data_IF_988988335321
#
_entry.id   IF_988988335321
#
_cell.length_a   1.000
_cell.length_b   1.000
_cell.length_c   1.000
_cell.angle_alpha   90.00
_cell.angle_beta   90.00
_cell.angle_gamma   90.00
#
_symmetry.space_group_name_H-M   'P 1'
#
loop_
_entity.id
_entity.type
_entity.pdbx_description
1 polymer ?
#
# COMPACT_ATOMS: atom_id res chain seq x y z
N UNK A 1 9.48 5.77 -13.64
CA UNK A 1 9.65 6.46 -11.70
C UNK A 1 9.21 5.00 -11.19
N UNK A 2 10.44 4.22 -10.41
CA UNK A 2 10.23 2.81 -9.90
C UNK A 2 10.23 3.17 -8.72
N UNK A 3 9.59 2.52 -7.54
CA UNK A 3 9.63 2.54 -6.92
C UNK A 3 10.56 1.10 -5.53
N UNK A 4 10.77 1.76 -4.62
CA UNK A 4 11.39 0.60 -4.03
C UNK A 4 11.51 1.02 -2.57
N UNK A 5 11.13 -0.12 -2.05
CA UNK A 5 11.48 -0.12 -0.36
C UNK A 5 12.19 0.02 0.55
N UNK A 6 12.45 1.01 1.20
CA UNK A 6 13.48 1.56 2.02
C UNK A 6 13.82 -0.14 3.10
N UNK A 7 15.27 -0.59 2.61
CA UNK A 7 15.32 -2.14 3.20
C UNK A 7 15.69 -2.56 4.82
N UNK A 8 15.30 -1.04 5.63
CA UNK A 8 15.60 -1.07 6.99
C UNK A 8 14.54 -0.84 7.81
N UNK A 9 13.22 -0.82 6.77
CA UNK A 9 11.81 -0.97 7.08
C UNK A 9 11.23 -2.04 7.64
N UNK A 10 11.37 -2.25 9.02
CA UNK A 10 10.61 -3.61 9.53
C UNK A 10 9.02 -3.34 9.11
N UNK A 11 8.67 -4.74 8.88
CA UNK A 11 7.25 -4.74 8.22
C UNK A 11 6.72 -6.11 9.04
N UNK A 12 5.56 -6.54 8.98
CA UNK A 12 4.45 -7.79 8.88
C UNK A 12 3.02 -7.68 7.71
N UNK A 13 2.71 -8.00 7.76
CA UNK A 13 0.91 -8.38 7.37
C UNK A 13 0.78 -8.95 9.07
N UNK A 14 -0.67 -8.49 8.74
CA UNK A 14 -1.53 -8.97 10.27
C UNK A 14 -2.65 -9.89 8.96
N UNK A 15 -1.86 -11.50 9.40
CA UNK A 15 -2.92 -12.77 8.68
C UNK A 15 -4.49 -12.64 9.31
N UNK A 16 -5.04 -12.33 10.08
CA UNK A 16 -6.62 -12.20 10.68
C UNK A 16 -7.22 -11.55 9.99
N UNK A 17 -6.38 -9.92 9.98
CA UNK A 17 -7.04 -8.74 9.80
C UNK A 17 -7.03 -8.85 8.18
N UNK A 18 -5.85 -9.00 7.65
CA UNK A 18 -6.06 -8.86 5.85
C UNK A 18 -6.98 -10.16 5.44
N UNK A 19 -7.01 -11.17 6.23
CA UNK A 19 -8.47 -12.83 5.70
C UNK A 19 -9.32 -12.07 5.91
N UNK A 20 -9.81 -11.16 6.89
CA UNK A 20 -10.86 -10.64 7.23
C UNK A 20 -11.60 -9.12 5.95
N UNK A 21 -10.01 -8.62 5.93
CA UNK A 21 -10.64 -7.61 4.84
C UNK A 21 -10.85 -8.12 3.58
N UNK A 22 -10.16 -8.99 3.13
CA UNK A 22 -10.64 -9.56 1.53
C UNK A 22 -11.69 -10.38 1.58
N UNK A 23 -12.63 -11.02 3.03
CA UNK A 23 -14.02 -11.04 2.48
C UNK A 23 -14.84 -10.16 3.06
N UNK A 24 -15.01 -9.18 3.60
CA UNK A 24 -15.68 -8.23 3.65
C UNK A 24 -15.64 -7.42 2.37
N UNK A 25 -14.26 -7.31 1.80
CA UNK A 25 -14.18 -6.62 -0.03
C UNK A 25 -15.46 -7.15 -0.88
N UNK A 26 -15.04 -9.10 -0.61
CA UNK A 26 -15.89 -9.95 -1.47
C UNK A 26 -17.39 -9.32 -1.14
N UNK A 27 -17.65 -8.72 0.19
CA UNK A 27 -18.82 -8.81 0.04
C UNK A 27 -19.78 -7.30 -0.15
N UNK A 28 -18.55 -6.69 -0.41
CA UNK A 28 -19.14 -5.29 -0.91
C UNK A 28 -18.96 -4.39 -0.08
N UNK A 29 -18.58 -4.71 0.96
CA UNK A 29 -18.47 -3.95 2.26
C UNK A 29 -17.42 -2.67 2.33
N UNK A 30 -17.03 -1.68 3.21
CA UNK A 30 -15.93 -0.51 3.08
C UNK A 30 -14.79 -1.72 4.08
N UNK A 31 -13.61 -1.46 3.46
CA UNK A 31 -11.90 -1.84 4.08
C UNK A 31 -11.13 -0.77 4.28
N UNK A 32 -11.41 0.35 4.56
CA UNK A 32 -10.27 1.18 4.67
C UNK A 32 -10.40 1.44 5.91
N UNK A 33 -10.88 1.04 7.09
CA UNK A 33 -10.72 0.70 8.21
C UNK A 33 -9.65 -0.73 9.17
N UNK A 34 -9.58 -0.95 7.89
CA UNK A 34 -9.10 -2.48 8.50
C UNK A 34 -7.37 -2.33 8.36
N UNK A 35 -6.89 -2.60 9.32
CA UNK A 35 -5.42 -2.75 9.01
C UNK A 35 -4.84 -4.33 8.70
N UNK A 36 -4.16 -4.12 7.98
CA UNK A 36 -3.76 -5.68 7.40
C UNK A 36 -2.11 -5.54 7.54
N UNK A 37 -1.47 -4.48 7.50
CA UNK A 37 -0.13 -4.55 7.34
C UNK A 37 0.35 -3.38 8.52
N UNK A 38 1.59 -3.25 9.69
CA UNK A 38 2.51 -2.45 10.36
C UNK A 38 3.80 -2.49 9.61
N UNK A 39 4.37 -1.34 9.70
CA UNK A 39 5.31 -0.80 9.49
C UNK A 39 6.25 -0.31 10.02
N UNK A 40 7.36 -0.08 10.60
CA UNK A 40 8.23 0.02 11.29
C UNK A 40 9.86 0.59 11.16
N UNK A 41 9.85 1.98 11.19
CA UNK A 41 11.41 2.59 10.91
C UNK A 41 11.54 4.08 11.65
N UNK A 42 12.85 3.78 12.75
CA UNK A 42 13.42 4.96 13.45
C UNK A 42 12.17 5.46 14.41
N UNK A 43 11.88 4.44 15.07
CA UNK A 43 10.22 4.67 16.08
C UNK A 43 8.90 5.47 15.54
N UNK A 44 8.99 5.23 14.55
CA UNK A 44 7.42 5.23 13.41
C UNK A 44 6.83 4.25 13.07
N UNK A 45 5.94 4.07 13.79
CA UNK A 45 4.58 2.92 13.39
C UNK A 45 3.52 3.43 12.52
N UNK A 46 3.52 2.72 11.37
CA UNK A 46 2.25 2.99 10.22
C UNK A 46 1.65 1.54 10.44
N UNK A 47 0.16 1.92 10.29
CA UNK A 47 -0.87 0.96 10.05
C UNK A 47 -0.96 0.98 8.77
N UNK A 48 -1.57 -0.06 7.87
CA UNK A 48 -1.74 0.02 6.36
C UNK A 48 -2.97 -0.57 6.31
N UNK A 49 -3.44 -0.18 5.22
CA UNK A 49 -5.45 -1.02 5.48
C UNK A 49 -4.95 -1.58 3.71
N UNK A 50 -5.47 -2.11 3.32
CA UNK A 50 -5.54 -3.41 2.32
C UNK A 50 -5.14 -3.22 0.93
N UNK A 51 -5.69 -1.93 0.14
CA UNK A 51 -4.91 -1.06 -0.95
C UNK A 51 -3.45 -1.04 -0.54
N UNK A 52 -3.41 -0.21 0.58
CA UNK A 52 -2.25 0.55 1.18
C UNK A 52 -0.52 -0.76 0.94
N UNK A 53 -1.50 -1.95 2.01
CA UNK A 53 -0.51 -3.01 1.98
C UNK A 53 0.04 -3.52 0.41
N UNK A 54 -0.97 -3.49 -0.21
CA UNK A 54 -0.94 -4.14 -1.80
C UNK A 54 0.28 -3.28 -2.25
N UNK A 55 0.13 -1.37 -2.68
CA UNK A 55 0.77 -0.52 -3.00
C UNK A 55 2.40 -0.95 -2.60
N UNK A 56 2.72 -0.83 -0.84
CA UNK A 56 3.54 -1.63 -0.27
C UNK A 56 4.29 -2.64 -0.94
N UNK A 57 3.68 -3.81 -1.28
CA UNK A 57 4.94 -4.67 -1.60
C UNK A 57 4.53 -4.85 -3.07
N UNK A 58 4.27 -3.77 -3.48
CA UNK A 58 4.68 -3.90 -5.12
C UNK A 58 5.71 -2.61 -5.54
N UNK A 59 6.15 -1.87 -4.36
CA UNK A 59 7.24 -1.11 -3.90
C UNK A 59 8.54 -2.10 -3.87
N UNK A 60 8.81 -3.08 -5.21
CA UNK A 60 9.90 -3.53 -5.24
C UNK A 60 10.39 -3.31 -6.47
N UNK A 61 10.66 -2.32 -7.15
CA UNK A 61 11.07 -1.94 -8.43
C UNK A 61 10.10 -1.62 -9.40
N UNK A 62 9.07 -1.42 -9.14
CA UNK A 62 8.00 -1.56 -10.22
C UNK A 62 7.69 -0.10 -10.67
N UNK A 63 7.50 0.40 -11.45
CA UNK A 63 6.59 1.30 -12.06
C UNK A 63 5.56 1.78 -11.49
N UNK A 64 5.65 3.25 -10.87
CA UNK A 64 4.72 3.91 -9.90
C UNK A 64 2.97 3.72 -11.07
N UNK A 65 2.94 3.50 -12.25
CA UNK A 65 1.64 3.80 -12.80
C UNK A 65 1.46 2.07 -13.37
N UNK A 66 2.42 1.42 -13.63
CA UNK A 66 2.13 0.11 -13.15
C UNK A 66 1.18 -0.70 -12.30
N UNK A 67 1.75 0.17 -11.00
CA UNK A 67 1.00 -0.20 -9.87
C UNK A 67 -0.05 -0.05 -9.45
N UNK A 68 -0.54 1.27 -10.37
CA UNK A 68 -1.65 2.10 -10.09
C UNK A 68 -2.64 1.40 -11.09
N UNK A 69 -1.78 0.83 -12.22
CA UNK A 69 -3.24 0.34 -13.18
C UNK A 69 -2.41 -1.34 -12.50
N UNK A 70 -2.00 -1.92 -12.11
CA UNK A 70 -2.79 -3.23 -11.38
C UNK A 70 -3.83 -3.65 -10.72
N UNK A 71 -3.21 -2.44 -9.60
CA UNK A 71 -4.67 -2.32 -8.24
C UNK A 71 -5.80 -1.73 -8.91
N UNK A 72 -5.99 -0.88 -9.70
CA UNK A 72 -7.19 -0.25 -10.66
C UNK A 72 -8.04 -1.56 -10.61
N UNK A 73 -7.28 -2.19 -11.47
CA UNK A 73 -8.32 -3.64 -11.95
C UNK A 73 -8.32 -4.71 -11.17
N UNK A 74 -7.92 -5.05 -10.01
CA UNK A 74 -7.75 -5.71 -8.84
C UNK A 74 -8.74 -5.80 -8.21
N UNK A 75 -8.96 -4.19 -8.01
CA UNK A 75 -9.81 -3.77 -6.72
C UNK A 75 -11.55 -3.13 -7.15
N UNK A 76 -11.54 -3.28 -8.60
CA UNK A 76 -12.47 -2.29 -8.86
C UNK A 76 -12.48 -1.16 -8.73
N UNK A 77 -11.94 -0.16 -8.02
CA UNK A 77 -11.77 1.01 -7.68
C UNK A 77 -11.39 1.94 -9.13
N UNK A 78 -12.41 3.39 -8.73
CA UNK A 78 -12.14 4.37 -9.65
C UNK A 78 -10.33 4.71 -10.14
N UNK A 79 -9.90 4.87 -11.35
CA UNK A 79 -8.96 4.63 -11.52
C UNK A 79 -7.98 6.72 -11.07
N UNK A 80 -9.15 7.55 -11.35
CA UNK A 80 -8.51 8.72 -10.72
C UNK A 80 -8.47 8.79 -9.52
N UNK A 81 -9.43 8.11 -8.77
CA UNK A 81 -9.36 8.03 -7.06
C UNK A 81 -8.53 7.22 -6.55
N UNK A 82 -8.19 6.08 -7.38
CA UNK A 82 -6.77 5.50 -6.62
C UNK A 82 -5.81 5.82 -7.23
N UNK A 83 -5.19 6.41 -8.00
CA UNK A 83 -3.92 7.45 -8.50
C UNK A 83 -3.42 8.25 -7.74
N UNK A 84 -5.19 9.59 -6.97
CA UNK A 84 -4.58 10.44 -6.22
C UNK A 84 -4.04 9.42 -4.79
N UNK A 85 -4.79 8.76 -4.43
CA UNK A 85 -4.70 8.22 -3.10
C UNK A 85 -3.45 7.02 -2.56
N UNK A 86 -2.97 6.67 -4.31
CA UNK A 86 -1.66 5.74 -4.13
C UNK A 86 -0.56 6.84 -3.98
N UNK A 87 -0.49 8.51 -5.07
CA UNK A 87 0.51 9.35 -5.14
C UNK A 87 0.81 9.70 -3.79
N UNK A 88 -0.56 9.95 -2.68
CA UNK A 88 -0.83 11.17 -1.81
C UNK A 88 0.19 9.94 -0.98
N UNK A 89 -0.40 8.35 -0.99
CA UNK A 89 0.67 7.87 0.30
C UNK A 89 1.74 7.47 -0.05
N UNK A 90 2.49 7.11 -1.43
CA UNK A 90 3.74 6.80 -1.68
C UNK A 90 4.48 8.30 -1.48
N UNK A 91 3.93 9.61 -1.52
CA UNK A 91 4.33 10.60 -0.99
C UNK A 91 4.85 10.97 -0.04
N UNK A 92 3.71 10.70 1.02
CA UNK A 92 4.01 9.86 2.38
C UNK A 92 5.06 9.35 2.72
N UNK A 93 5.06 8.11 2.45
CA UNK A 93 5.90 6.97 2.31
C UNK A 93 7.64 7.63 1.90
N UNK A 94 7.67 8.16 0.71
CA UNK A 94 8.92 8.58 0.90
C UNK A 94 9.45 9.91 1.79
N UNK A 95 8.72 10.43 1.79
CA UNK A 95 9.17 12.07 3.29
C UNK A 95 9.71 11.17 4.49
N UNK A 96 8.68 9.63 5.11
CA UNK A 96 8.77 9.44 6.29
C UNK A 96 10.15 8.54 6.28
N UNK A 97 10.87 8.25 4.65
CA UNK A 97 12.09 7.55 4.46
C UNK A 97 11.66 5.84 4.21
N UNK A 98 10.62 5.43 3.99
CA UNK A 98 10.08 4.34 4.11
C UNK A 98 10.30 3.65 3.00
N UNK A 99 10.24 4.43 1.65
CA UNK A 99 10.47 4.35 0.26
C UNK A 99 11.46 5.22 -0.28
N UNK A 100 12.06 4.72 -1.47
CA UNK A 100 12.83 5.15 -2.26
C UNK A 100 12.34 5.83 -3.86
N UNK A 101 12.81 6.31 -4.51
CA UNK A 101 12.77 6.19 -6.21
C UNK A 101 13.65 6.42 -7.23
N UNK A 102 13.95 5.29 -7.88
CA UNK A 102 14.93 5.44 -9.30
C UNK A 102 14.29 5.89 -10.29
N UNK A 103 15.30 6.02 -11.50
CA UNK A 103 14.84 6.23 -12.75
C UNK A 103 14.75 4.88 -13.49
#
# INVERSE_FOLDING_TARGET
>A
MRAFRNPDVLWREEDESKAQAYEELEKGEDVEAIGTSVLFSDGVMLSLNLIATEIWKLCDGRDVNEIIADLTGRFEVDPDVLSKDATTFLSELKQKGFIYYED
#
